data_IF_033593894975
#
_entry.id   IF_033593894975
#
_cell.length_a   1.000
_cell.length_b   1.000
_cell.length_c   1.000
_cell.angle_alpha   90.00
_cell.angle_beta   90.00
_cell.angle_gamma   90.00
#
_symmetry.space_group_name_H-M   'P 1'
#
loop_
_entity.id
_entity.type
_entity.pdbx_description
1 polymer ?
#
# COMPACT_ATOMS: atom_id res chain seq x y z
N UNK A 1 11.81 12.57 8.41
CA UNK A 1 12.50 11.75 7.54
C UNK A 1 11.92 10.76 7.01
N UNK A 2 11.40 10.59 5.96
CA UNK A 2 9.95 9.39 4.95
C UNK A 2 10.77 7.78 5.38
N UNK A 3 9.66 7.41 5.70
CA UNK A 3 10.20 5.48 5.98
C UNK A 3 11.29 5.03 4.37
N UNK A 4 10.54 5.40 3.65
CA UNK A 4 11.40 4.89 2.08
C UNK A 4 10.91 6.04 1.10
N UNK A 5 11.82 5.88 0.08
CA UNK A 5 11.55 6.72 -0.98
C UNK A 5 11.36 6.02 -2.32
N UNK A 6 10.46 6.44 -2.92
CA UNK A 6 10.27 5.18 -4.37
C UNK A 6 9.39 4.16 -4.39
N UNK A 7 9.15 3.39 -4.63
CA UNK A 7 8.30 2.47 -4.76
C UNK A 7 8.12 1.31 -3.44
N UNK A 8 6.57 1.20 -2.73
CA UNK A 8 6.85 0.39 -1.77
C UNK A 8 5.45 -0.60 -2.25
N UNK A 9 5.81 -1.89 -2.27
CA UNK A 9 4.91 -3.00 -2.63
C UNK A 9 3.41 -3.02 -1.69
N UNK A 10 2.42 -2.62 -2.13
CA UNK A 10 1.60 -3.24 -1.04
C UNK A 10 1.31 -5.15 -1.44
N UNK A 11 1.76 -6.04 -0.15
CA UNK A 11 2.24 -7.06 -1.33
C UNK A 11 0.83 -8.11 -0.94
N UNK A 12 -0.08 -8.73 -1.74
CA UNK A 12 -0.45 -9.58 -1.88
C UNK A 12 -0.15 -10.62 -0.78
N UNK A 13 -1.31 -11.38 0.25
CA UNK A 13 -1.18 -12.80 0.64
C UNK A 13 -1.65 -13.61 0.21
N UNK A 14 -0.44 -14.41 -0.39
CA UNK A 14 -0.99 -15.87 -0.75
C UNK A 14 -1.53 -16.93 0.21
N UNK A 15 -2.82 -17.71 -0.62
CA UNK A 15 -3.48 -18.20 -0.18
C UNK A 15 -3.13 -19.99 -0.59
N UNK A 16 -3.49 -20.90 0.44
CA UNK A 16 -3.63 -22.68 -0.12
C UNK A 16 -5.36 -22.19 -0.58
N UNK A 17 -5.71 -23.59 -0.75
CA UNK A 17 -6.87 -23.68 -1.73
C UNK A 17 -8.20 -24.18 -0.42
N UNK A 18 -7.33 -24.10 1.08
CA UNK A 18 -8.31 -24.17 2.09
C UNK A 18 -8.63 -22.42 2.87
N UNK A 19 -7.85 -22.18 2.38
CA UNK A 19 -7.92 -20.57 2.61
C UNK A 19 -6.93 -19.94 3.73
N UNK A 20 -6.06 -21.15 4.37
CA UNK A 20 -5.03 -20.60 5.13
C UNK A 20 -3.88 -19.89 4.61
N UNK A 21 -3.40 -19.22 5.03
CA UNK A 21 -1.88 -18.76 4.48
C UNK A 21 -0.57 -19.15 4.02
N UNK A 22 -0.27 -19.43 3.08
CA UNK A 22 1.07 -19.70 2.23
C UNK A 22 2.38 -19.48 2.20
N UNK A 23 2.75 -19.24 2.99
CA UNK A 23 4.02 -19.09 3.64
C UNK A 23 5.05 -19.28 2.46
N UNK A 24 4.76 -19.94 2.10
CA UNK A 24 5.96 -20.32 0.90
C UNK A 24 5.89 -19.87 -0.35
N UNK A 25 5.10 -19.64 -0.75
CA UNK A 25 4.81 -18.46 -1.84
C UNK A 25 5.33 -17.16 -1.18
N UNK A 26 4.31 -16.62 0.29
CA UNK A 26 4.63 -15.81 0.18
C UNK A 26 6.24 -15.18 0.39
N UNK A 27 7.07 -16.07 1.29
CA UNK A 27 8.19 -15.70 1.16
C UNK A 27 9.21 -15.71 -0.55
N UNK A 28 8.75 -16.49 -1.68
CA UNK A 28 8.80 -16.45 -2.65
C UNK A 28 8.40 -14.96 -3.43
N UNK A 29 7.44 -14.35 -3.18
CA UNK A 29 7.05 -13.02 -3.40
C UNK A 29 7.77 -11.96 -2.88
N UNK A 30 8.36 -12.62 -1.45
CA UNK A 30 9.10 -11.27 -1.32
C UNK A 30 10.58 -11.16 -1.94
N UNK A 31 11.11 -12.35 -2.13
CA UNK A 31 12.57 -12.72 -2.76
C UNK A 31 12.26 -11.80 -4.20
N UNK A 32 11.25 -12.23 -4.73
CA UNK A 32 10.70 -11.53 -6.03
C UNK A 32 10.82 -10.16 -6.55
N UNK A 33 10.10 -9.27 -5.41
CA UNK A 33 10.16 -7.95 -4.80
C UNK A 33 11.59 -7.33 -4.31
N UNK A 34 12.32 -7.96 -3.46
CA UNK A 34 14.10 -7.25 -3.44
C UNK A 34 14.55 -7.63 -4.20
N UNK A 35 14.43 -8.73 -5.23
CA UNK A 35 15.42 -9.52 -6.52
C UNK A 35 14.94 -8.16 -7.93
N UNK A 36 13.86 -7.28 -7.73
CA UNK A 36 13.80 -6.55 -8.49
C UNK A 36 13.69 -4.66 -8.18
N UNK A 37 14.02 -4.87 -6.90
CA UNK A 37 14.23 -3.44 -7.09
C UNK A 37 13.52 -3.01 -6.23
N UNK A 38 12.17 -3.31 -5.70
CA UNK A 38 11.31 -2.77 -4.46
C UNK A 38 11.77 -1.94 -3.30
N UNK A 39 11.21 -0.65 -3.06
CA UNK A 39 11.91 0.00 -1.96
C UNK A 39 11.51 -0.31 -0.85
N UNK A 40 10.57 -0.94 -0.66
CA UNK A 40 9.98 -1.14 0.55
C UNK A 40 8.47 -1.61 0.70
N UNK A 41 8.67 -2.97 1.73
CA UNK A 41 7.13 -3.58 1.44
C UNK A 41 6.12 -3.30 2.61
N UNK A 42 4.78 -3.33 1.97
CA UNK A 42 3.67 -2.94 2.87
C UNK A 42 2.96 -4.35 3.15
N UNK A 43 2.58 -4.88 4.30
CA UNK A 43 2.45 -6.10 4.42
C UNK A 43 1.48 -5.96 4.96
N UNK A 44 0.06 -6.95 5.13
CA UNK A 44 -1.60 -6.99 5.80
C UNK A 44 -1.88 -5.44 5.61
N UNK A 45 -1.61 -4.95 4.00
CA UNK A 45 -2.57 -3.84 3.77
C UNK A 45 -4.16 -4.56 3.04
N UNK A 46 -4.84 -3.42 2.25
CA UNK A 46 -5.85 -4.29 1.63
C UNK A 46 -5.52 -5.09 0.36
N UNK A 47 -4.75 -4.49 -0.18
CA UNK A 47 -3.89 -6.02 -1.37
C UNK A 47 -3.86 -7.39 -0.45
N UNK A 48 -2.72 -6.96 0.52
CA UNK A 48 -2.86 -8.25 1.58
C UNK A 48 -3.89 -8.81 2.55
N UNK A 49 -5.39 -8.90 1.75
CA UNK A 49 -6.56 -9.33 2.19
C UNK A 49 -6.28 -9.23 4.27
N UNK A 50 -6.17 -7.99 4.79
CA UNK A 50 -6.06 -8.13 5.74
C UNK A 50 -7.39 -7.73 6.93
N UNK A 51 -8.88 -7.59 5.87
CA UNK A 51 -9.71 -7.96 6.23
C UNK A 51 -10.32 -8.69 6.60
N UNK A 52 -10.06 -9.85 6.21
CA UNK A 52 -10.19 -11.35 6.06
C UNK A 52 -9.24 -12.22 6.95
N UNK A 53 -8.26 -11.80 7.61
CA UNK A 53 -7.20 -12.25 8.42
C UNK A 53 -7.74 -12.40 9.70
N UNK A 54 -7.80 -13.69 10.62
CA UNK A 54 -7.79 -13.39 12.29
C UNK A 54 -6.50 -12.44 12.65
N UNK A 55 -6.94 -12.15 13.98
CA UNK A 55 -5.62 -11.23 14.41
C UNK A 55 -4.02 -11.79 14.33
N UNK A 56 -4.56 -13.32 14.31
CA UNK A 56 -3.49 -14.35 14.81
C UNK A 56 -2.51 -14.25 13.60
N UNK A 57 -3.44 -14.29 12.25
CA UNK A 57 -3.11 -14.94 10.87
C UNK A 57 -2.35 -13.09 10.58
N UNK A 58 -2.89 -12.18 11.04
CA UNK A 58 -2.33 -11.09 10.61
C UNK A 58 -1.09 -10.67 11.05
N UNK A 59 -1.06 -11.05 12.88
CA UNK A 59 0.24 -10.94 13.49
C UNK A 59 1.25 -11.77 12.78
N UNK A 60 1.05 -12.88 12.50
CA UNK A 60 2.19 -13.94 12.17
C UNK A 60 2.48 -13.75 10.97
N UNK A 61 1.60 -13.25 9.69
CA UNK A 61 2.09 -12.88 8.60
C UNK A 61 2.89 -11.54 8.33
N UNK A 62 2.60 -10.75 9.18
CA UNK A 62 3.57 -9.75 9.42
C UNK A 62 5.06 -9.78 10.06
N UNK A 63 4.76 -10.59 11.16
CA UNK A 63 6.00 -11.46 11.68
C UNK A 63 6.72 -11.84 10.62
N UNK A 64 6.23 -13.11 10.06
CA UNK A 64 7.09 -13.94 8.77
C UNK A 64 7.39 -13.33 8.21
N UNK A 65 6.80 -11.88 7.48
CA UNK A 65 7.87 -10.72 6.56
C UNK A 65 8.88 -10.02 7.01
N UNK A 66 8.88 -9.49 8.38
CA UNK A 66 9.79 -9.11 8.77
C UNK A 66 11.07 -9.61 8.84
N UNK A 67 10.60 -11.15 9.39
CA UNK A 67 11.64 -12.44 9.15
C UNK A 67 12.48 -12.69 8.15
N UNK A 68 11.52 -12.61 7.21
CA UNK A 68 12.30 -13.26 5.57
C UNK A 68 12.78 -12.26 4.70
N UNK A 69 12.08 -10.37 5.12
CA UNK A 69 12.89 -9.55 4.95
C UNK A 69 14.30 -8.92 5.46
N UNK A 70 14.66 -9.55 6.59
CA UNK A 70 15.33 -9.64 7.45
C UNK A 70 16.47 -8.05 7.28
N UNK A 71 15.69 -7.11 7.47
CA UNK A 71 16.42 -5.89 6.99
C UNK A 71 16.73 -5.00 5.61
N UNK A 72 16.92 -6.16 4.84
CA UNK A 72 17.19 -5.78 3.35
C UNK A 72 16.66 -4.29 3.16
N UNK A 73 15.22 -4.01 2.99
CA UNK A 73 14.40 -3.05 2.63
C UNK A 73 13.34 -3.06 3.85
N UNK A 74 12.88 -1.64 4.12
CA UNK A 74 11.86 -1.38 5.09
C UNK A 74 10.52 -2.24 4.71
N UNK A 75 10.11 -2.77 6.39
CA UNK A 75 8.76 -3.38 6.30
C UNK A 75 7.86 -2.13 6.84
N UNK A 76 6.29 -1.82 5.98
CA UNK A 76 5.31 -1.03 6.92
C UNK A 76 4.19 -2.02 7.39
N UNK A 77 3.54 -2.30 8.33
CA UNK A 77 2.60 -2.78 8.49
C UNK A 77 1.38 -1.85 8.34
N UNK A 78 0.56 -2.76 7.45
CA UNK A 78 -0.72 -1.93 8.13
C UNK A 78 -1.75 -2.68 9.35
N UNK A 79 -2.00 -1.70 9.94
CA UNK A 79 -2.27 -2.27 11.31
C UNK A 79 -4.18 -1.34 11.68
N UNK A 80 -3.94 -0.60 10.67
CA UNK A 80 -5.22 0.24 10.83
C UNK A 80 -6.32 -0.50 11.02
N UNK A 81 -7.09 -0.09 11.66
CA UNK A 81 -8.53 -0.23 11.86
C UNK A 81 -9.81 0.55 11.81
N UNK A 82 -11.05 0.16 11.83
CA UNK A 82 -12.17 0.77 12.21
C UNK A 82 -12.40 1.06 14.22
N UNK A 83 -12.04 0.06 14.49
CA UNK A 83 -11.85 0.01 16.17
C UNK A 83 -10.39 0.57 16.50
N UNK A 84 -10.71 1.33 17.30
CA UNK A 84 -9.53 2.38 17.92
C UNK A 84 -8.58 1.03 18.77
N UNK A 85 -9.26 0.28 19.81
CA UNK A 85 -8.31 -0.37 20.38
C UNK A 85 -8.03 -1.56 19.55
N UNK A 86 -8.14 -2.40 18.47
CA UNK A 86 -7.88 -2.99 17.69
C UNK A 86 -6.63 -2.58 16.78
N UNK A 87 -6.90 -1.27 16.07
CA UNK A 87 -5.39 -0.79 16.21
C UNK A 87 -4.28 -0.50 16.82
N UNK A 88 -4.57 -0.24 18.26
CA UNK A 88 -3.12 -0.21 18.99
C UNK A 88 -3.12 -1.02 19.16
N UNK A 89 -3.72 -2.34 19.55
CA UNK A 89 -3.10 -4.07 20.01
C UNK A 89 -2.34 -4.39 18.52
N UNK A 90 -2.55 -4.53 17.38
CA UNK A 90 -1.65 -4.85 16.12
C UNK A 90 -0.68 -3.72 15.81
N UNK A 91 -0.59 -2.70 16.15
CA UNK A 91 0.02 -1.63 15.70
C UNK A 91 1.08 -1.84 17.29
N UNK A 92 0.90 -2.65 18.28
CA UNK A 92 1.98 -2.47 19.56
C UNK A 92 2.99 -4.30 19.07
N UNK A 93 2.20 -4.83 18.49
CA UNK A 93 2.22 -6.37 18.42
C UNK A 93 3.41 -6.21 17.19
N UNK A 94 2.76 -5.26 16.09
CA UNK A 94 3.97 -5.45 14.72
C UNK A 94 5.26 -4.67 15.29
N UNK A 95 5.08 -3.81 16.45
CA UNK A 95 6.33 -3.36 16.82
C UNK A 95 7.46 -4.02 17.30
N UNK A 96 6.75 -4.75 18.12
CA UNK A 96 7.52 -6.02 18.50
C UNK A 96 8.50 -6.80 17.81
N UNK A 97 7.51 -7.33 16.71
CA UNK A 97 8.56 -8.21 15.67
C UNK A 97 9.56 -7.35 14.77
N UNK A 98 9.29 -5.35 15.33
CA UNK A 98 10.38 -4.75 14.17
C UNK A 98 10.19 -4.42 13.19
N UNK A 99 8.97 -4.22 13.03
CA UNK A 99 8.87 -3.47 11.49
C UNK A 99 9.39 -1.60 11.94
N UNK A 100 9.62 -1.42 10.53
CA UNK A 100 10.17 -0.15 10.03
C UNK A 100 8.99 0.99 10.00
N UNK A 101 7.52 0.91 10.42
CA UNK A 101 6.56 1.58 10.37
C UNK A 101 5.31 1.13 10.42
N UNK A 102 4.16 1.70 10.27
CA UNK A 102 2.96 1.03 10.18
C UNK A 102 2.39 1.82 9.22
N UNK A 103 1.22 1.37 8.95
CA UNK A 103 -0.06 2.20 7.98
C UNK A 103 -1.10 2.12 8.69
N UNK A 104 -1.58 3.30 8.81
CA UNK A 104 -2.88 3.06 9.26
C UNK A 104 -4.13 3.80 8.22
N UNK A 105 -5.27 3.03 8.08
CA UNK A 105 -6.12 3.32 7.07
C UNK A 105 -7.24 4.08 8.18
N UNK A 106 -8.16 5.14 7.71
CA UNK A 106 -8.86 5.41 8.28
C UNK A 106 -10.46 4.79 8.08
N UNK A 107 -10.61 4.69 9.58
CA UNK A 107 -11.87 3.82 9.74
C UNK A 107 -12.80 4.19 8.93
N UNK A 108 -13.34 2.67 8.37
CA UNK A 108 -13.99 2.42 7.59
C UNK A 108 -15.45 1.59 8.48
N UNK A 109 -16.62 1.98 7.45
CA UNK A 109 -17.51 1.83 7.91
C UNK A 109 -18.42 2.57 8.64
N UNK A 110 -17.87 2.46 10.19
CA UNK A 110 -18.42 3.53 11.08
C UNK A 110 -18.03 4.89 10.82
N UNK A 111 -17.66 5.53 9.85
CA UNK A 111 -16.71 6.69 9.46
C UNK A 111 -16.27 7.65 10.83
N UNK A 112 -15.64 8.77 10.72
CA UNK A 112 -15.43 9.33 12.07
C UNK A 112 -15.79 10.94 11.37
N UNK A 113 -15.64 11.86 12.50
CA UNK A 113 -15.70 13.16 12.11
C UNK A 113 -13.82 14.04 12.47
N UNK A 114 -13.39 14.62 11.42
CA UNK A 114 -12.27 15.04 11.59
C UNK A 114 -11.46 15.21 13.04
N UNK A 115 -11.95 15.68 13.90
CA UNK A 115 -11.90 15.26 15.45
C UNK A 115 -11.99 14.17 15.86
N UNK A 116 -12.84 13.34 15.22
CA UNK A 116 -12.33 11.75 15.93
C UNK A 116 -11.93 11.21 14.79
N UNK A 117 -10.90 11.17 13.95
CA UNK A 117 -10.16 11.03 13.01
C UNK A 117 -8.88 11.12 13.48
N UNK A 118 -8.57 12.93 14.50
CA UNK A 118 -7.27 13.28 14.87
C UNK A 118 -6.97 12.45 16.38
N UNK A 119 -8.20 12.17 16.89
CA UNK A 119 -8.13 11.30 18.48
C UNK A 119 -7.28 10.00 18.11
N UNK A 120 -8.39 9.22 17.15
CA UNK A 120 -8.37 8.12 16.48
C UNK A 120 -6.61 7.75 16.46
N UNK A 121 -6.02 8.45 14.83
CA UNK A 121 -4.79 8.18 14.41
C UNK A 121 -3.65 9.05 16.12
N UNK A 122 -3.88 9.91 16.59
CA UNK A 122 -3.22 10.17 17.96
C UNK A 122 -3.01 9.17 19.11
N UNK A 123 -4.32 8.63 19.01
CA UNK A 123 -4.36 7.09 20.09
C UNK A 123 -3.32 6.17 19.77
N UNK A 124 -3.29 5.79 18.39
CA UNK A 124 -2.63 4.85 17.73
C UNK A 124 -0.84 4.72 18.19
N UNK A 125 -1.01 6.20 17.34
CA UNK A 125 0.52 6.78 16.88
C UNK A 125 0.99 6.73 18.55
N UNK A 126 0.58 7.26 19.60
CA UNK A 126 1.15 7.64 20.91
C UNK A 126 1.52 6.08 21.54
N UNK A 127 0.97 5.08 21.04
CA UNK A 127 1.12 3.64 21.81
C UNK A 127 2.18 2.80 21.37
N UNK A 128 2.81 3.80 20.12
CA UNK A 128 4.13 3.21 19.73
C UNK A 128 4.90 3.82 19.50
N UNK A 129 6.51 3.41 19.29
CA UNK A 129 7.30 4.91 18.83
C UNK A 129 7.82 4.70 17.19
N UNK A 130 7.93 3.41 16.47
CA UNK A 130 7.79 3.21 14.96
C UNK A 130 7.01 4.35 14.33
N UNK A 131 7.18 4.92 13.20
CA UNK A 131 6.76 6.09 12.36
C UNK A 131 5.51 5.07 11.32
N UNK A 132 4.52 6.14 11.62
CA UNK A 132 3.25 5.71 11.33
C UNK A 132 3.20 6.61 10.02
N UNK A 133 2.47 6.00 8.84
CA UNK A 133 1.86 6.27 7.24
C UNK A 133 0.35 6.45 7.78
N UNK A 134 -0.42 7.64 7.21
CA UNK A 134 -2.05 7.42 7.47
C UNK A 134 -2.46 6.91 6.04
N UNK A 135 -3.95 6.05 5.92
CA UNK A 135 -4.20 6.27 4.72
C UNK A 135 -5.50 6.23 4.34
N UNK A 136 -6.24 7.46 3.22
CA UNK A 136 -6.39 8.26 3.19
C UNK A 136 -7.37 7.21 2.01
N UNK A 137 -8.33 6.66 2.08
CA UNK A 137 -9.04 6.01 0.61
C UNK A 137 -10.64 6.54 0.53
N UNK A 138 -11.12 7.37 0.64
CA UNK A 138 -12.71 7.18 0.56
C UNK A 138 -13.46 6.73 0.41
N UNK A 139 -12.79 6.04 -1.41
CA UNK A 139 -13.46 5.00 -1.88
C UNK A 139 -14.15 3.77 -1.23
N UNK A 140 -13.40 3.42 -0.73
CA UNK A 140 -13.28 2.32 0.11
C UNK A 140 -14.12 2.40 1.81
N UNK A 141 -13.56 3.71 2.82
CA UNK A 141 -13.77 3.66 3.92
C UNK A 141 -15.12 4.62 3.96
N UNK A 142 -15.87 5.12 2.81
CA UNK A 142 -16.44 6.37 3.09
C UNK A 142 -15.88 7.66 4.21
N UNK A 143 -14.52 7.68 4.28
CA UNK A 143 -14.07 9.00 5.37
C UNK A 143 -12.83 9.64 4.65
N UNK A 144 -13.10 10.24 4.68
CA UNK A 144 -12.19 11.35 4.11
C UNK A 144 -10.84 12.18 5.02
N UNK A 145 -10.06 11.80 4.85
CA UNK A 145 -9.06 12.86 5.86
C UNK A 145 -8.86 13.92 5.23
N UNK A 146 -9.52 14.96 5.71
CA UNK A 146 -9.02 16.46 5.60
C UNK A 146 -7.46 16.97 5.39
N UNK A 147 -7.17 17.92 4.48
CA UNK A 147 -5.49 18.02 4.42
C UNK A 147 -5.13 18.96 5.74
N UNK A 148 -5.85 19.77 6.71
CA UNK A 148 -5.62 20.35 7.36
C UNK A 148 -5.55 19.17 9.02
N UNK A 149 -6.44 18.24 8.65
CA UNK A 149 -6.30 17.03 9.66
C UNK A 149 -4.98 16.15 9.87
N UNK A 150 -4.50 15.89 8.15
CA UNK A 150 -3.65 15.22 8.14
C UNK A 150 -2.08 16.22 8.72
N UNK A 151 -2.12 17.20 8.45
CA UNK A 151 -0.78 18.61 8.91
C UNK A 151 -0.38 18.46 10.01
N UNK A 152 -2.06 18.94 10.65
CA UNK A 152 -2.16 18.58 12.09
C UNK A 152 -2.00 17.56 13.05
N UNK A 153 -2.10 16.28 12.62
CA UNK A 153 -1.47 15.43 13.10
C UNK A 153 0.21 14.86 12.56
N UNK A 154 0.46 15.64 11.36
CA UNK A 154 2.03 15.64 11.67
C UNK A 154 3.06 16.52 12.52
N UNK A 155 2.06 17.18 13.06
CA UNK A 155 2.58 18.47 13.33
C UNK A 155 2.73 18.10 15.00
N UNK A 156 1.61 17.56 15.34
CA UNK A 156 1.35 17.56 16.92
C UNK A 156 1.51 16.07 17.16
N UNK A 157 1.99 15.03 16.64
CA UNK A 157 2.63 13.62 17.24
C UNK A 157 3.71 13.75 15.96
N UNK A 158 4.66 13.10 17.07
CA UNK A 158 6.41 13.10 16.59
C UNK A 158 6.39 12.12 15.56
N UNK A 159 5.51 10.75 15.99
CA UNK A 159 5.78 9.90 14.92
C UNK A 159 4.45 9.64 14.11
N UNK A 160 3.39 10.47 13.71
CA UNK A 160 2.85 10.15 12.26
C UNK A 160 3.72 11.24 11.02
N UNK A 161 4.87 10.74 10.24
CA UNK A 161 5.21 11.05 9.28
C UNK A 161 4.89 11.20 8.31
N UNK A 162 3.67 11.30 7.57
CA UNK A 162 3.21 11.22 6.19
C UNK A 162 1.18 10.62 6.37
N UNK A 163 1.51 10.26 4.77
CA UNK A 163 0.46 10.18 4.62
C UNK A 163 0.71 9.21 3.00
N UNK A 164 -0.39 7.76 2.85
CA UNK A 164 -0.92 7.34 1.42
C UNK A 164 -2.01 8.08 1.52
N UNK A 165 -2.27 8.61 0.30
CA UNK A 165 -3.20 9.29 -0.73
C UNK A 165 -3.87 8.62 -2.14
N UNK A 166 -4.89 8.16 -1.45
CA UNK A 166 -5.23 7.21 -2.36
C UNK A 166 -6.96 7.79 -2.78
N UNK A 167 -7.40 9.02 -2.89
CA UNK A 167 -8.43 9.47 -2.91
C UNK A 167 -8.98 9.56 -4.13
N UNK A 168 -8.05 9.59 -5.15
CA UNK A 168 -8.04 10.03 -6.55
C UNK A 168 -7.89 11.70 -6.71
N UNK A 169 -8.15 12.35 -5.77
CA UNK A 169 -8.77 13.69 -5.95
C UNK A 169 -7.18 14.84 -6.12
N UNK A 170 -6.41 15.23 -7.14
CA UNK A 170 -5.66 15.62 -7.34
C UNK A 170 -5.37 17.37 -6.50
N UNK A 171 -6.53 17.61 -6.45
CA UNK A 171 -6.61 18.93 -6.27
C UNK A 171 -6.61 19.22 -4.60
N UNK A 172 -7.29 18.17 -3.66
CA UNK A 172 -6.73 18.01 -2.09
C UNK A 172 -5.72 17.73 -2.38
N UNK A 173 -5.18 16.99 -3.06
CA UNK A 173 -3.50 16.52 -2.78
C UNK A 173 -2.69 17.62 -3.02
N UNK A 174 -3.07 18.72 -4.10
CA UNK A 174 -2.28 19.53 -4.03
C UNK A 174 -2.33 20.97 -3.14
N UNK A 175 -3.28 20.68 -3.05
CA UNK A 175 -3.50 21.68 -1.57
C UNK A 175 -2.86 20.98 -0.45
N UNK A 176 -2.78 19.22 -0.06
CA UNK A 176 -2.33 19.34 0.75
C UNK A 176 -0.79 19.27 0.84
N UNK A 177 -0.02 19.21 0.05
CA UNK A 177 1.07 19.15 -0.39
C UNK A 177 1.69 20.82 -0.33
N UNK A 178 0.56 21.74 -0.62
CA UNK A 178 1.02 23.02 -0.72
C UNK A 178 1.16 23.89 1.19
N UNK A 179 0.21 23.11 2.43
CA UNK A 179 0.27 23.75 3.39
C UNK A 179 1.17 22.54 4.45
N UNK A 180 1.30 21.46 4.14
CA UNK A 180 2.12 20.14 4.22
C UNK A 180 3.50 19.97 4.05
N UNK A 181 4.25 21.36 3.26
CA UNK A 181 5.55 21.28 2.88
C UNK A 181 6.46 21.21 3.58
N UNK A 182 7.31 20.10 3.86
CA UNK A 182 8.54 20.04 4.60
C UNK A 182 7.82 19.32 6.46
N UNK A 183 6.67 19.25 6.25
CA UNK A 183 6.37 18.43 7.16
C UNK A 183 5.42 17.29 7.00
N UNK A 184 5.06 16.32 6.15
CA UNK A 184 4.06 15.71 5.69
C UNK A 184 4.92 14.77 4.26
N UNK A 185 5.20 13.52 4.04
CA UNK A 185 5.79 12.99 3.10
C UNK A 185 4.63 12.28 2.53
N UNK A 186 4.09 12.12 1.58
CA UNK A 186 3.34 12.36 0.47
C UNK A 186 3.71 10.84 -0.43
N UNK A 187 2.81 9.96 -0.64
CA UNK A 187 2.93 8.35 -0.92
C UNK A 187 1.44 8.47 -1.72
N UNK A 188 1.94 8.21 -3.19
CA UNK A 188 0.50 7.87 -4.23
C UNK A 188 0.26 6.76 -3.28
N UNK A 189 -1.27 6.47 -3.51
CA UNK A 189 -1.84 5.37 -3.26
C UNK A 189 -2.75 4.60 -4.59
N UNK A 190 -2.40 5.46 -5.77
CA UNK A 190 -2.81 5.01 -7.04
C UNK A 190 -1.75 5.30 -7.73
N UNK A 191 -1.70 3.53 -8.62
CA UNK A 191 -0.81 3.75 -9.36
C UNK A 191 -0.09 4.55 -10.74
N UNK A 192 -1.86 5.01 -11.25
CA UNK A 192 -1.96 5.88 -12.20
C UNK A 192 -1.94 7.94 -11.87
N UNK A 193 -1.33 8.08 -10.85
CA UNK A 193 -1.11 8.98 -10.14
C UNK A 193 0.52 9.19 -9.38
N UNK A 194 1.38 8.50 -9.74
CA UNK A 194 2.72 8.25 -9.31
C UNK A 194 3.60 9.65 -9.78
N UNK A 195 3.55 10.05 -10.99
CA UNK A 195 4.31 10.96 -11.23
C UNK A 195 3.76 12.56 -10.95
N UNK A 196 2.60 12.37 -11.18
CA UNK A 196 1.48 13.65 -10.37
C UNK A 196 1.62 14.10 -9.30
N UNK A 197 2.23 13.15 -8.18
CA UNK A 197 2.19 13.13 -6.82
C UNK A 197 3.61 13.19 -6.70
N UNK A 198 4.50 13.11 -6.96
CA UNK A 198 5.97 13.09 -7.19
C UNK A 198 6.25 14.60 -7.71
N UNK A 199 5.29 15.29 -8.60
CA UNK A 199 5.33 16.52 -9.00
C UNK A 199 5.07 17.43 -8.21
N UNK A 200 4.52 16.94 -7.15
CA UNK A 200 3.53 18.19 -5.57
C UNK A 200 4.44 17.84 -5.06
N UNK A 201 6.12 17.11 -4.91
CA UNK A 201 6.72 16.98 -3.83
C UNK A 201 6.68 15.38 -2.93
N UNK A 202 5.70 14.74 -3.66
CA UNK A 202 5.76 13.22 -3.00
C UNK A 202 6.98 12.39 -3.38
N UNK A 203 7.21 11.68 -2.03
CA UNK A 203 8.33 10.94 -1.95
C UNK A 203 8.22 9.32 -2.38
N UNK A 204 6.98 9.20 -3.37
CA UNK A 204 7.12 7.62 -3.74
C UNK A 204 5.72 6.88 -3.85
N UNK A 205 5.34 5.56 -4.25
CA UNK A 205 3.82 4.83 -3.95
C UNK A 205 4.41 3.83 -3.14
N UNK A 206 2.73 3.67 -2.42
CA UNK A 206 2.45 2.16 -2.14
C UNK A 206 1.67 1.63 -3.30
N UNK A 207 2.06 1.24 -3.72
CA UNK A 207 1.89 0.20 -5.09
C UNK A 207 1.00 -0.79 -4.84
N UNK A 208 -0.15 -1.10 -6.28
CA UNK A 208 -0.32 -2.53 -6.29
C UNK A 208 0.14 -2.80 -7.96
N UNK A 209 0.49 -2.01 -8.81
CA UNK A 209 1.51 -2.58 -10.01
C UNK A 209 2.78 -3.11 -9.86
N UNK A 210 3.17 -2.85 -8.37
CA UNK A 210 4.72 -3.39 -8.08
C UNK A 210 4.69 -4.47 -7.75
N UNK A 211 3.35 -5.43 -7.06
CA UNK A 211 3.28 -6.96 -7.06
C UNK A 211 3.57 -7.47 -8.50
N UNK A 212 3.23 -6.75 -9.37
CA UNK A 212 3.94 -8.08 -11.06
C UNK A 212 4.94 -7.08 -11.79
N UNK A 213 4.83 -5.96 -11.37
CA UNK A 213 5.93 -5.13 -12.08
C UNK A 213 7.11 -3.91 -11.22
N UNK A 214 7.99 -4.94 -10.88
CA UNK A 214 8.47 -3.96 -9.38
C UNK A 214 9.71 -2.91 -9.86
N UNK A 215 10.03 -3.78 -10.85
CA UNK A 215 11.29 -2.99 -11.61
C UNK A 215 10.40 -1.25 -12.09
N UNK A 216 9.80 -1.88 -12.93
CA UNK A 216 9.15 -0.69 -13.77
C UNK A 216 8.38 0.40 -13.05
N UNK A 217 7.66 -0.34 -12.11
CA UNK A 217 7.27 0.95 -11.11
C UNK A 217 8.68 1.72 -10.16
N UNK A 218 9.67 0.75 -9.73
CA UNK A 218 10.95 1.45 -9.09
C UNK A 218 11.11 3.03 -9.88
N UNK A 219 11.34 1.99 -11.18
CA UNK A 219 12.10 3.18 -11.97
C UNK A 219 10.97 4.28 -12.41
N UNK A 220 9.55 4.08 -12.49
CA UNK A 220 9.15 5.60 -12.43
C UNK A 220 9.45 6.88 -11.69
N UNK A 221 9.80 5.73 -10.12
CA UNK A 221 10.13 7.07 -8.96
C UNK A 221 11.44 7.10 -9.35
N UNK A 222 12.48 6.46 -9.51
CA UNK A 222 13.59 6.77 -9.72
C UNK A 222 14.17 7.24 -10.87
N UNK A 223 13.34 7.49 -12.31
CA UNK A 223 13.77 8.24 -12.92
C UNK A 223 13.93 9.51 -12.58
N UNK A 224 11.97 10.06 -11.90
CA UNK A 224 11.80 11.60 -11.34
C UNK A 224 12.86 11.90 -10.85
N UNK A 225 13.07 11.40 -9.68
CA UNK A 225 14.40 11.97 -8.62
C UNK A 225 15.43 11.72 -8.64
N UNK A 226 15.83 11.26 -10.52
CA UNK A 226 17.39 11.72 -10.85
C UNK A 226 17.17 12.48 -12.16
N UNK A 227 15.97 13.56 -11.87
CA UNK A 227 15.54 14.52 -13.24
C UNK A 227 15.41 13.87 -14.90
N UNK A 228 15.58 12.84 -15.09
CA UNK A 228 14.29 11.96 -15.90
C UNK A 228 13.02 12.05 -15.86
N UNK A 229 12.47 13.35 -15.67
CA UNK A 229 11.01 13.37 -15.68
C UNK A 229 10.41 13.22 -16.91
N UNK A 230 10.62 13.58 -18.26
CA UNK A 230 10.12 12.63 -19.29
C UNK A 230 10.12 11.23 -19.79
N UNK A 231 11.20 10.72 -19.00
CA UNK A 231 11.06 9.24 -19.35
C UNK A 231 10.43 8.49 -18.06
N UNK A 232 10.19 9.02 -16.60
CA UNK A 232 9.25 8.75 -15.60
C UNK A 232 7.94 8.82 -15.94
N UNK A 233 7.40 9.91 -16.53
CA UNK A 233 5.95 10.11 -17.45
C UNK A 233 5.64 9.52 -19.00
N UNK A 234 6.65 9.12 -19.60
CA UNK A 234 6.69 8.41 -20.73
C UNK A 234 5.90 6.74 -19.84
N UNK A 235 7.30 6.21 -18.79
CA UNK A 235 6.77 4.93 -18.23
C UNK A 235 5.69 4.77 -17.13
N UNK A 236 5.13 6.01 -17.16
CA UNK A 236 3.74 6.05 -16.39
C UNK A 236 2.89 5.95 -17.53
N UNK A 237 2.67 6.48 -18.37
CA UNK A 237 1.68 6.46 -19.26
C UNK A 237 1.82 5.24 -20.06
N UNK A 238 2.67 4.13 -20.50
CA UNK A 238 2.76 2.59 -20.96
C UNK A 238 2.21 2.36 -20.27
N UNK A 239 2.10 2.04 -18.72
CA UNK A 239 1.70 1.40 -17.67
C UNK A 239 0.27 1.62 -17.38
N UNK A 240 -0.62 2.66 -18.07
CA UNK A 240 -1.91 2.84 -17.82
C UNK A 240 -2.85 1.96 -17.71
N UNK A 241 -2.38 1.25 -18.87
CA UNK A 241 -3.67 -0.26 -19.19
C UNK A 241 -3.62 -1.39 -18.32
N UNK A 242 -2.28 -1.48 -18.03
CA UNK A 242 -1.93 -2.32 -16.71
C UNK A 242 -2.92 -1.87 -15.71
N UNK A 243 -2.45 -0.46 -14.93
CA UNK A 243 -3.06 -0.40 -13.86
C UNK A 243 -4.34 -0.36 -13.91
N UNK A 244 -5.25 0.34 -15.16
CA UNK A 244 -7.16 0.01 -14.98
C UNK A 244 -7.61 -1.40 -15.08
N UNK A 245 -6.44 -2.22 -16.02
CA UNK A 245 -6.83 -3.89 -15.68
C UNK A 245 -6.50 -4.41 -14.13
N UNK A 246 -5.64 -3.45 -13.12
CA UNK A 246 -5.52 -4.35 -12.01
C UNK A 246 -6.59 -3.61 -10.97
N UNK A 247 -7.10 -2.47 -11.92
CA UNK A 247 -8.26 -2.07 -11.02
C UNK A 247 -9.95 -2.48 -11.60
N UNK A 248 -9.81 -3.15 -12.75
CA UNK A 248 -11.04 -3.66 -13.10
C UNK A 248 -12.30 -4.47 -12.44
N UNK A 249 -11.97 -4.86 -11.31
CA UNK A 249 -12.70 -5.37 -10.53
C UNK A 249 -11.98 -5.42 -9.12
N UNK A 250 -12.70 -5.33 -7.80
CA UNK A 250 -12.03 -5.15 -6.25
C UNK A 250 -10.78 -5.64 -6.20
N UNK A 251 -9.58 -4.71 -6.21
CA UNK A 251 -8.23 -5.32 -5.58
C UNK A 251 -8.83 -5.55 -4.17
N UNK A 252 -8.12 -7.05 -4.18
CA UNK A 252 -7.11 -7.60 -4.76
C UNK A 252 -6.90 -8.92 -5.96
N UNK A 253 -8.14 -8.81 -6.09
CA UNK A 253 -8.70 -10.17 -7.12
C UNK A 253 -8.18 -9.84 -8.27
N UNK A 254 -7.92 -8.93 -9.08
CA UNK A 254 -7.00 -8.74 -10.68
C UNK A 254 -5.89 -9.21 -10.23
N UNK A 255 -5.18 -8.42 -9.11
CA UNK A 255 -3.70 -8.75 -9.20
C UNK A 255 -3.31 -9.84 -8.64
N UNK A 256 -4.02 -10.35 -7.66
CA UNK A 256 -3.57 -12.18 -7.65
C UNK A 256 -3.83 -12.57 -8.59
N UNK A 257 -4.89 -12.76 -9.19
CA UNK A 257 -5.05 -13.51 -10.43
C UNK A 257 -3.99 -12.88 -11.76
N UNK A 258 -3.84 -12.02 -11.92
CA UNK A 258 -2.03 -11.51 -12.42
C UNK A 258 -1.04 -11.96 -11.70
N UNK A 259 -1.14 -12.51 -10.82
CA UNK A 259 0.01 -13.43 -10.23
C UNK A 259 0.02 -14.75 -10.45
N UNK A 260 -1.24 -15.12 -10.36
CA UNK A 260 -1.69 -17.07 -10.71
C UNK A 260 -1.13 -16.89 -12.39
N UNK A 261 -1.80 -16.48 -13.29
CA UNK A 261 -1.60 -16.25 -14.76
C UNK A 261 -0.01 -16.05 -15.12
N UNK A 262 0.70 -14.94 -14.12
CA UNK A 262 2.57 -15.09 -14.24
C UNK A 262 3.36 -16.26 -13.46
N UNK A 263 2.31 -17.12 -13.52
CA UNK A 263 2.69 -19.00 -12.53
C UNK A 263 3.63 -18.48 -10.74
N UNK A 264 3.09 -17.19 -11.02
CA UNK A 264 3.48 -17.21 -9.21
C UNK A 264 2.83 -17.79 -7.82
N UNK A 265 1.61 -18.09 -8.22
CA UNK A 265 1.13 -18.86 -6.63
C UNK A 265 0.31 -18.08 -5.56
N UNK A 266 -0.01 -16.73 -6.13
CA UNK A 266 -0.94 -15.80 -5.26
C UNK A 266 -2.44 -17.05 -4.34
N UNK A 267 -2.41 -17.92 -4.75
CA UNK A 267 -3.79 -18.68 -4.69
C UNK A 267 -4.65 -18.28 -4.81
N UNK A 268 -5.84 -18.55 -4.04
CA UNK A 268 -6.93 -18.92 -3.47
C UNK A 268 -7.48 -17.23 -3.12
N UNK A 269 -8.90 -17.28 -2.85
CA UNK A 269 -9.58 -15.57 -2.50
C UNK A 269 -9.82 -16.15 -0.97
N UNK A 270 -10.24 -15.24 0.16
CA UNK A 270 -11.20 -15.52 0.95
C UNK A 270 -12.15 -14.85 0.93
N UNK A 271 -13.99 -15.40 1.24
CA UNK A 271 -14.80 -14.50 1.01
C UNK A 271 -14.67 -13.41 1.68
N UNK A 272 -15.29 -12.59 1.63
CA UNK A 272 -16.40 -12.34 0.45
C UNK A 272 -15.88 -12.16 -0.71
N UNK A 273 -14.40 -12.38 -1.27
CA UNK A 273 -13.62 -11.91 -2.29
C UNK A 273 -13.88 -13.61 -3.38
N UNK A 274 -14.03 -13.50 -4.73
CA UNK A 274 -14.29 -14.10 -5.27
C UNK A 274 -13.29 -14.53 -6.22
N UNK A 275 -13.23 -15.28 -7.49
CA UNK A 275 -12.40 -15.49 -8.27
C UNK A 275 -12.64 -14.36 -9.80
N UNK A 276 -12.58 -13.99 -10.46
CA UNK A 276 -12.29 -13.09 -11.50
C UNK A 276 -13.57 -13.40 -12.53
N UNK A 277 -14.42 -12.41 -13.33
CA UNK A 277 -15.15 -12.60 -14.29
C UNK A 277 -14.56 -12.67 -15.42
N UNK A 278 -14.63 -13.65 -16.17
CA UNK A 278 -13.89 -14.21 -17.08
C UNK A 278 -13.23 -13.03 -18.20
N UNK A 279 -14.34 -12.55 -18.83
CA UNK A 279 -13.97 -11.52 -19.84
C UNK A 279 -13.10 -10.01 -18.87
N UNK A 280 -12.83 -10.17 -17.87
CA UNK A 280 -12.07 -9.61 -17.22
C UNK A 280 -10.48 -9.42 -16.95
N UNK A 281 -10.71 -11.09 -16.94
CA UNK A 281 -9.47 -11.65 -16.66
C UNK A 281 -9.07 -12.03 -18.01
N UNK A 282 -9.49 -11.97 -19.27
CA UNK A 282 -8.77 -11.84 -20.39
C UNK A 282 -8.71 -10.61 -20.70
N UNK A 283 -9.49 -9.96 -20.07
CA UNK A 283 -8.52 -8.06 -20.00
C UNK A 283 -7.50 -7.78 -19.85
N UNK A 284 -7.08 -8.76 -18.65
CA UNK A 284 -6.21 -8.27 -17.59
C UNK A 284 -4.70 -9.09 -18.12
N UNK A 285 -5.10 -10.53 -18.78
CA UNK A 285 -4.36 -10.80 -19.19
C UNK A 285 -3.45 -10.83 -20.41
N UNK A 286 -4.51 -9.80 -21.66
CA UNK A 286 -3.98 -8.78 -22.74
C UNK A 286 -3.31 -7.90 -22.07
N UNK A 287 -3.38 -7.06 -21.04
CA UNK A 287 -3.23 -6.23 -20.36
C UNK A 287 -1.42 -6.10 -19.73
N UNK A 288 -1.40 -7.89 -19.00
CA UNK A 288 0.06 -8.08 -19.11
C UNK A 288 1.07 -8.81 -19.82
N UNK A 289 0.37 -9.45 -21.02
CA UNK A 289 0.99 -9.35 -22.50
C UNK A 289 1.97 -8.26 -23.25
N UNK A 290 0.69 -7.38 -23.09
CA UNK A 290 0.89 -6.05 -24.04
C UNK A 290 2.38 -5.36 -23.38
N UNK A 291 2.04 -5.26 -21.78
CA UNK A 291 3.13 -4.55 -20.82
C UNK A 291 4.60 -5.40 -20.90
N UNK A 292 4.38 -5.98 -21.30
CA UNK A 292 5.57 -7.44 -21.43
C UNK A 292 5.88 -8.03 -19.67
N UNK A 293 4.60 -8.21 -18.90
CA UNK A 293 5.50 -8.82 -17.90
C UNK A 293 4.60 -10.29 -17.89
N UNK A 294 4.00 -10.87 -18.78
CA UNK A 294 3.75 -12.24 -19.10
C UNK A 294 3.99 -12.95 -20.07
#
# INVERSE_FOLDING_TARGET
MAIFKGAGVEIVTPMNEDGSVNYEKFGELIEFQIANGTDAIIVCGTTGESSTLTHEEHLDTIKYCVDKVAKRIPVVAGTGSNCTETAVYLSQEAEKYGVDGILLVSPYYNKATQKGLYRHFKTVADSVKVPAILYNVPSRTGCNILPETVVKLCKDVENIVGVKEASGNISQIAHLAAIGQGVVDIYSGNDDQIVPILALGGVGVISVLSNVAPTQTHEICQKFFDGDVAGSRQMQLDAMDLCNALFCEVNPIPVKTALNMMGMGAGAFRMPLCEMEEANAKRLEKALRDYGVL
#
